data_IF_672030287940
#
_entry.id   IF_672030287940
#
_cell.length_a   1.000
_cell.length_b   1.000
_cell.length_c   1.000
_cell.angle_alpha   90.00
_cell.angle_beta   90.00
_cell.angle_gamma   90.00
#
_symmetry.space_group_name_H-M   'P 1'
#
loop_
_entity.id
_entity.type
_entity.pdbx_description
1 polymer ?
#
# COMPACT_ATOMS: atom_id res chain seq x y z
N UNK A 1 10.81 -31.99 18.02
CA UNK A 1 9.96 -32.06 19.01
C UNK A 1 8.56 -31.41 18.84
N UNK A 2 7.36 -31.61 19.39
CA UNK A 2 6.13 -30.52 19.22
C UNK A 2 6.20 -29.74 20.38
N UNK A 3 5.56 -28.77 20.44
CA UNK A 3 5.31 -27.98 21.61
C UNK A 3 4.36 -26.66 20.94
N UNK A 4 2.94 -26.75 22.49
CA UNK A 4 2.35 -25.70 22.51
C UNK A 4 2.54 -24.28 21.52
N UNK A 5 1.98 -23.58 20.75
CA UNK A 5 2.65 -22.52 20.02
C UNK A 5 2.39 -21.32 21.04
N UNK A 6 3.54 -20.90 20.85
CA UNK A 6 3.72 -19.57 21.94
C UNK A 6 4.70 -18.26 20.65
N UNK A 7 4.82 -18.52 19.24
CA UNK A 7 4.76 -17.51 18.35
C UNK A 7 6.46 -16.81 18.50
N UNK A 8 7.06 -17.68 19.47
CA UNK A 8 8.60 -17.27 19.78
C UNK A 8 9.29 -18.03 18.94
N UNK A 9 10.91 -17.34 18.47
CA UNK A 9 11.89 -17.24 17.67
C UNK A 9 11.82 -18.89 17.41
N UNK A 10 12.24 -19.34 18.77
CA UNK A 10 12.77 -21.10 18.86
C UNK A 10 11.25 -22.20 17.45
N UNK A 11 10.18 -21.45 17.40
CA UNK A 11 9.32 -22.41 16.68
C UNK A 11 9.06 -21.27 14.95
N UNK A 12 10.06 -20.72 15.17
CA UNK A 12 10.29 -19.96 13.25
C UNK A 12 10.93 -20.73 12.63
N UNK A 13 10.35 -20.73 11.35
CA UNK A 13 11.50 -21.83 10.58
C UNK A 13 11.27 -20.77 9.46
N UNK A 14 12.56 -21.17 8.39
CA UNK A 14 13.03 -20.51 7.18
C UNK A 14 13.09 -21.56 6.37
N UNK A 15 12.28 -21.74 5.36
CA UNK A 15 12.63 -22.79 4.35
C UNK A 15 13.51 -22.32 3.03
N UNK A 16 14.80 -22.40 3.01
CA UNK A 16 15.29 -22.40 2.22
C UNK A 16 15.38 -23.49 0.98
N UNK A 17 15.01 -22.81 -0.55
CA UNK A 17 14.80 -23.88 -1.38
C UNK A 17 16.32 -24.58 -1.90
N UNK A 18 15.93 -25.82 -2.16
CA UNK A 18 16.77 -26.43 -3.04
C UNK A 18 16.20 -27.17 -4.18
N UNK A 19 17.51 -27.57 -5.19
CA UNK A 19 17.62 -27.70 -6.57
C UNK A 19 16.12 -29.13 -6.61
N UNK A 20 15.52 -29.27 -7.29
CA UNK A 20 14.65 -30.19 -7.75
C UNK A 20 12.65 -30.09 -6.64
N UNK A 21 12.62 -28.58 -6.27
CA UNK A 21 11.53 -28.35 -5.35
C UNK A 21 11.52 -28.91 -4.52
N UNK A 22 12.38 -29.14 -3.32
CA UNK A 22 12.96 -29.43 -2.28
C UNK A 22 13.37 -27.94 -1.11
N UNK A 23 13.41 -28.35 0.17
CA UNK A 23 13.90 -27.28 0.91
C UNK A 23 14.22 -27.92 2.05
N UNK A 24 15.43 -26.99 2.88
CA UNK A 24 16.39 -27.42 3.69
C UNK A 24 15.29 -26.50 4.85
N UNK A 25 14.99 -27.01 5.76
CA UNK A 25 13.76 -25.93 7.09
C UNK A 25 14.95 -25.63 7.69
N UNK A 26 15.45 -24.51 8.10
CA UNK A 26 16.24 -23.71 9.20
C UNK A 26 15.21 -23.17 10.41
N UNK A 27 15.76 -23.55 11.72
CA UNK A 27 15.26 -22.98 12.54
C UNK A 27 15.44 -21.75 13.02
N UNK A 28 14.90 -20.66 13.20
CA UNK A 28 15.23 -19.35 13.25
C UNK A 28 15.95 -18.50 14.59
N UNK A 29 16.01 -19.46 15.64
CA UNK A 29 16.35 -19.55 17.11
C UNK A 29 17.96 -20.17 17.16
N UNK A 30 17.80 -21.54 16.65
CA UNK A 30 19.26 -22.19 16.90
C UNK A 30 20.05 -22.18 15.40
N UNK A 31 19.34 -21.83 14.44
CA UNK A 31 20.32 -21.25 13.00
C UNK A 31 20.80 -23.36 12.54
N UNK A 32 20.31 -24.16 12.91
CA UNK A 32 20.21 -25.11 12.75
C UNK A 32 19.20 -25.74 11.83
N UNK A 33 19.20 -26.65 10.80
CA UNK A 33 18.43 -27.56 9.98
C UNK A 33 17.51 -28.63 10.36
N UNK A 34 16.46 -28.82 10.09
CA UNK A 34 15.95 -30.19 10.07
C UNK A 34 16.71 -31.51 9.60
N UNK A 35 17.13 -32.40 10.11
CA UNK A 35 17.92 -33.68 10.00
C UNK A 35 17.33 -35.17 10.39
N UNK A 36 17.26 -35.78 9.50
CA UNK A 36 17.32 -36.93 9.83
C UNK A 36 18.38 -37.41 10.30
N UNK A 37 17.93 -38.16 11.48
CA UNK A 37 19.61 -38.61 12.32
C UNK A 37 20.03 -39.68 11.35
N UNK A 38 21.42 -39.07 11.43
CA UNK A 38 22.44 -40.83 10.69
C UNK A 38 22.10 -40.82 9.34
N UNK A 39 21.18 -39.99 8.64
CA UNK A 39 20.96 -40.09 7.24
C UNK A 39 19.69 -41.32 7.03
N UNK A 40 19.50 -42.19 8.10
CA UNK A 40 18.48 -43.51 8.08
C UNK A 40 17.84 -43.60 7.17
N UNK A 41 17.28 -44.40 6.23
CA UNK A 41 16.13 -44.57 5.60
C UNK A 41 14.97 -45.66 5.98
N UNK A 42 15.35 -45.74 7.74
CA UNK A 42 14.35 -47.05 7.83
C UNK A 42 13.06 -45.88 9.03
N UNK A 43 12.24 -46.53 8.91
CA UNK A 43 11.12 -45.43 9.85
C UNK A 43 11.52 -46.17 11.69
N UNK A 44 11.09 -44.42 12.29
CA UNK A 44 11.46 -44.49 13.45
C UNK A 44 12.68 -43.20 13.22
N UNK A 45 13.26 -43.59 12.15
CA UNK A 45 14.98 -42.40 12.51
C UNK A 45 14.53 -41.04 12.95
N UNK A 46 14.91 -40.62 14.42
CA UNK A 46 14.45 -39.42 14.38
C UNK A 46 14.61 -37.92 13.56
N UNK A 47 13.74 -37.11 13.57
CA UNK A 47 14.21 -35.78 13.44
C UNK A 47 14.97 -35.47 14.15
N UNK A 48 15.82 -34.31 14.06
CA UNK A 48 17.04 -33.58 14.90
C UNK A 48 17.42 -32.02 14.31
N UNK A 49 18.20 -31.42 14.76
CA UNK A 49 18.56 -30.48 14.84
C UNK A 49 19.98 -30.45 14.15
N UNK A 50 20.33 -30.17 13.44
CA UNK A 50 21.97 -30.39 12.83
C UNK A 50 22.20 -29.46 12.49
N UNK A 51 23.71 -29.23 12.44
CA UNK A 51 24.50 -28.14 11.03
C UNK A 51 23.87 -28.20 9.80
N UNK A 52 23.77 -27.32 9.35
CA UNK A 52 22.86 -27.36 8.03
C UNK A 52 24.24 -28.03 7.03
N UNK A 53 23.78 -28.83 6.26
CA UNK A 53 24.43 -29.25 4.91
C UNK A 53 23.91 -29.27 3.96
N UNK A 54 24.50 -29.60 2.57
CA UNK A 54 23.64 -30.10 1.54
C UNK A 54 23.51 -31.34 1.17
N UNK A 55 23.66 -31.85 1.98
CA UNK A 55 23.15 -33.19 2.11
C UNK A 55 21.60 -33.55 2.01
N UNK A 56 21.35 -34.94 1.14
CA UNK A 56 19.81 -35.18 0.78
C UNK A 56 18.98 -35.34 1.96
N UNK A 57 19.25 -35.91 3.17
CA UNK A 57 18.69 -36.33 4.51
C UNK A 57 18.28 -34.65 5.24
N UNK A 58 18.66 -33.80 5.04
CA UNK A 58 18.15 -32.32 5.31
C UNK A 58 17.30 -31.50 4.36
N UNK A 59 16.86 -32.48 3.16
CA UNK A 59 15.82 -31.67 2.31
C UNK A 59 14.97 -32.27 2.27
N UNK A 60 13.49 -31.48 2.62
CA UNK A 60 12.14 -32.05 2.30
C UNK A 60 11.15 -31.45 1.00
N UNK A 61 10.62 -32.59 0.28
CA UNK A 61 9.43 -32.03 -0.39
C UNK A 61 8.08 -31.15 0.73
N UNK A 62 7.89 -30.02 0.07
CA UNK A 62 6.46 -29.87 0.86
C UNK A 62 5.47 -30.30 -0.25
N UNK A 63 4.23 -31.39 0.50
CA UNK A 63 3.79 -31.76 -0.75
C UNK A 63 2.17 -31.02 0.51
N UNK A 64 1.06 -30.78 -0.83
CA UNK A 64 -0.30 -30.33 -0.14
C UNK A 64 -0.87 -31.66 -0.12
N UNK A 65 -1.82 -31.97 1.08
CA UNK A 65 -2.95 -33.30 1.53
C UNK A 65 -4.06 -32.64 1.36
N UNK A 66 -4.31 -31.10 0.95
CA UNK A 66 -6.10 -30.63 0.86
C UNK A 66 -6.22 -30.07 2.21
N UNK A 67 -7.28 -29.26 2.15
CA UNK A 67 -7.74 -28.74 3.91
C UNK A 67 -6.47 -27.44 4.13
N UNK A 68 -5.84 -27.26 3.79
CA UNK A 68 -5.25 -26.12 4.20
C UNK A 68 -3.86 -26.58 4.85
N UNK A 69 -3.60 -28.24 4.48
CA UNK A 69 -2.55 -29.40 5.37
C UNK A 69 -1.58 -29.41 4.29
N UNK A 70 -0.24 -29.73 4.75
CA UNK A 70 0.93 -30.69 3.66
C UNK A 70 1.58 -31.71 4.39
N UNK A 71 2.03 -32.34 3.87
CA UNK A 71 3.10 -33.17 4.12
C UNK A 71 4.67 -33.01 4.07
N UNK A 72 5.39 -33.62 4.84
CA UNK A 72 6.85 -33.52 4.52
C UNK A 72 7.74 -34.50 4.21
N UNK A 73 8.11 -34.39 2.94
CA UNK A 73 8.83 -36.09 2.52
C UNK A 73 10.52 -35.78 2.44
N UNK A 74 10.99 -36.32 3.24
CA UNK A 74 12.83 -36.84 3.24
C UNK A 74 12.99 -37.02 1.82
N UNK A 75 13.88 -35.92 1.11
CA UNK A 75 14.56 -36.36 0.31
C UNK A 75 15.36 -37.65 -0.43
N UNK A 76 15.78 -38.40 0.56
CA UNK A 76 17.01 -39.32 0.82
C UNK A 76 15.90 -41.01 1.05
N UNK A 77 14.91 -40.78 1.63
CA UNK A 77 14.40 -42.11 2.46
C UNK A 77 12.62 -42.23 1.50
N UNK A 78 12.17 -40.89 1.17
CA UNK A 78 11.00 -40.90 0.81
C UNK A 78 9.49 -40.84 1.98
N UNK A 79 10.30 -40.99 2.99
CA UNK A 79 9.20 -41.03 4.40
C UNK A 79 9.38 -39.90 4.80
N UNK A 80 8.32 -39.82 5.49
CA UNK A 80 7.36 -38.59 5.94
C UNK A 80 7.86 -37.95 7.28
N UNK A 81 8.17 -36.26 7.83
CA UNK A 81 7.61 -36.43 9.05
C UNK A 81 6.78 -36.71 9.78
N UNK A 82 6.54 -37.44 10.85
CA UNK A 82 5.69 -37.84 12.06
C UNK A 82 5.67 -37.81 12.72
N UNK A 83 4.52 -37.41 14.16
CA UNK A 83 4.90 -37.34 15.56
C UNK A 83 4.80 -38.55 15.95
N UNK A 84 5.69 -38.88 16.62
CA UNK A 84 5.98 -40.06 17.25
C UNK A 84 4.58 -40.66 18.29
N UNK A 85 3.86 -41.93 17.34
CA UNK A 85 2.65 -42.68 18.52
C UNK A 85 1.71 -41.55 18.35
N UNK A 86 1.54 -40.73 17.01
CA UNK A 86 0.63 -39.54 17.35
C UNK A 86 0.54 -38.66 18.99
N UNK A 87 1.61 -38.65 19.64
CA UNK A 87 1.31 -37.92 20.42
C UNK A 87 0.74 -36.02 20.83
N UNK A 88 0.09 -36.05 21.46
CA UNK A 88 -0.35 -34.55 21.50
C UNK A 88 0.44 -33.65 22.28
N UNK A 89 1.07 -33.90 23.60
CA UNK A 89 1.95 -33.50 24.70
C UNK A 89 2.82 -33.08 24.32
N UNK A 90 3.17 -31.70 24.77
CA UNK A 90 4.45 -30.89 24.98
C UNK A 90 5.60 -32.03 24.41
N UNK A 91 6.87 -31.85 24.23
CA UNK A 91 7.87 -32.83 24.22
C UNK A 91 7.84 -33.51 23.29
N UNK A 92 6.63 -34.37 22.82
CA UNK A 92 6.33 -35.60 21.96
C UNK A 92 7.34 -35.39 20.87
N UNK A 93 8.16 -36.33 20.37
CA UNK A 93 9.68 -35.91 19.54
C UNK A 93 8.91 -36.49 18.17
N UNK A 94 9.80 -36.00 17.30
CA UNK A 94 9.46 -36.42 15.76
C UNK A 94 10.66 -37.24 14.99
N UNK A 95 9.68 -38.41 14.21
CA UNK A 95 10.70 -39.21 13.26
C UNK A 95 10.10 -39.56 11.95
N UNK A 96 10.81 -39.95 11.05
CA UNK A 96 10.50 -40.20 9.45
C UNK A 96 9.76 -41.70 9.83
N UNK A 97 8.31 -41.31 9.09
CA UNK A 97 7.58 -42.90 9.00
C UNK A 97 6.93 -43.34 7.64
N UNK A 98 6.55 -44.35 7.17
CA UNK A 98 5.80 -44.79 5.94
C UNK A 98 4.61 -43.91 5.83
N UNK A 99 4.37 -43.28 4.75
CA UNK A 99 2.70 -42.12 4.52
C UNK A 99 1.85 -43.14 4.58
N UNK A 100 0.99 -43.00 5.93
CA UNK A 100 -0.59 -43.76 5.94
C UNK A 100 -1.99 -42.63 6.25
N UNK A 101 -1.34 -41.21 5.54
CA UNK A 101 -2.51 -40.20 5.99
C UNK A 101 -3.11 -39.77 7.25
N UNK A 102 -2.91 -40.27 8.30
CA UNK A 102 -3.18 -40.34 9.42
C UNK A 102 -2.76 -38.31 10.00
N UNK A 103 -3.35 -37.43 10.47
CA UNK A 103 -3.35 -36.52 11.02
C UNK A 103 -2.10 -36.21 11.96
N UNK A 104 -1.18 -37.21 12.05
CA UNK A 104 0.21 -36.90 12.89
C UNK A 104 1.52 -36.82 12.07
N UNK A 105 0.65 -37.18 10.44
CA UNK A 105 1.63 -36.87 8.91
C UNK A 105 1.08 -35.90 8.63
N UNK A 106 0.30 -34.82 9.15
CA UNK A 106 0.11 -33.49 8.38
C UNK A 106 -0.04 -32.60 8.99
N UNK A 107 0.96 -31.30 8.59
CA UNK A 107 1.08 -30.29 9.40
C UNK A 107 0.43 -29.44 8.58
N UNK A 108 0.28 -28.26 9.60
CA UNK A 108 -0.32 -26.65 8.55
C UNK A 108 1.26 -26.10 8.98
N UNK A 109 1.34 -25.33 7.90
CA UNK A 109 2.37 -24.16 7.87
C UNK A 109 1.56 -22.88 8.34
N UNK A 110 1.90 -22.43 9.18
CA UNK A 110 1.69 -21.03 9.81
C UNK A 110 2.60 -19.87 9.61
N UNK A 111 2.27 -19.00 8.02
CA UNK A 111 3.54 -17.87 8.01
C UNK A 111 4.36 -17.80 9.39
N UNK A 112 5.23 -17.45 9.65
CA UNK A 112 6.09 -16.58 10.61
C UNK A 112 5.58 -15.12 10.92
N UNK A 113 4.45 -15.07 12.26
CA UNK A 113 4.08 -13.96 11.75
C UNK A 113 2.66 -14.35 12.82
N UNK A 114 1.69 -15.51 12.69
CA UNK A 114 0.49 -16.24 12.57
C UNK A 114 0.57 -16.74 14.06
N UNK A 115 1.63 -17.20 14.14
CA UNK A 115 1.47 -17.93 15.96
C UNK A 115 1.45 -17.95 17.12
N UNK A 116 0.50 -17.45 17.57
CA UNK A 116 -0.70 -16.99 18.45
C UNK A 116 -1.99 -16.07 18.30
N UNK A 117 -2.96 -16.53 19.21
CA UNK A 117 -4.38 -15.74 18.45
C UNK A 117 -4.58 -14.05 18.60
N UNK A 118 -3.49 -13.58 17.75
CA UNK A 118 -3.21 -12.20 17.23
C UNK A 118 -3.52 -12.34 15.71
N UNK A 119 -4.60 -11.69 15.63
CA UNK A 119 -5.23 -11.65 14.04
C UNK A 119 -3.83 -10.69 12.97
N UNK A 120 -3.20 -11.26 11.94
CA UNK A 120 -2.52 -10.39 11.19
C UNK A 120 -2.61 -8.64 11.36
N UNK A 121 -1.65 -8.16 12.11
CA UNK A 121 -2.20 -7.15 12.49
C UNK A 121 -2.31 -5.54 11.59
N UNK A 122 -2.01 -6.33 10.07
CA UNK A 122 -2.04 -5.56 8.77
C UNK A 122 -3.53 -6.13 7.98
N UNK A 123 -4.62 -7.12 8.83
CA UNK A 123 -5.64 -7.71 8.40
C UNK A 123 -6.77 -6.55 7.97
N UNK A 124 -6.98 -6.95 6.75
CA UNK A 124 -7.95 -5.71 6.22
C UNK A 124 -9.81 -6.88 6.35
N UNK A 125 -10.56 -6.10 7.33
CA UNK A 125 -11.80 -5.97 7.27
C UNK A 125 -12.87 -5.59 6.35
N UNK A 126 -13.65 -6.31 5.87
CA UNK A 126 -14.98 -5.68 5.12
C UNK A 126 -15.30 -5.26 5.86
N UNK A 127 -15.51 -5.48 7.11
CA UNK A 127 -16.14 -4.52 8.01
C UNK A 127 -15.72 -2.78 8.44
N UNK A 128 -14.29 -3.08 7.76
CA UNK A 128 -13.48 -2.13 8.76
C UNK A 128 -14.25 -0.76 8.27
N UNK A 129 -13.95 0.41 9.05
CA UNK A 129 -14.83 1.90 8.73
C UNK A 129 -13.71 2.97 8.62
N UNK A 130 -13.91 4.44 7.98
CA UNK A 130 -13.02 5.57 8.11
C UNK A 130 -12.27 5.86 9.23
N UNK A 131 -11.76 6.05 9.49
CA UNK A 131 -11.43 7.16 10.84
C UNK A 131 -11.07 8.23 10.01
N UNK A 132 -10.73 9.50 11.25
CA UNK A 132 -9.63 10.76 10.61
C UNK A 132 -10.89 11.08 10.30
N UNK A 133 -11.12 12.39 9.46
CA UNK A 133 -11.96 13.50 8.59
C UNK A 133 -13.01 12.79 8.59
N UNK A 134 -12.76 11.81 7.63
CA UNK A 134 -14.01 10.80 7.02
C UNK A 134 -14.66 10.36 7.99
N UNK A 135 -14.47 9.99 9.04
CA UNK A 135 -15.58 9.18 9.96
C UNK A 135 -16.59 10.47 11.09
N UNK A 136 -16.09 11.37 10.82
CA UNK A 136 -16.77 12.64 11.14
C UNK A 136 -18.12 12.86 10.71
N UNK A 137 -18.89 13.64 11.29
CA UNK A 137 -20.25 14.09 11.09
C UNK A 137 -21.42 13.50 10.12
N UNK A 138 -21.19 12.03 10.76
CA UNK A 138 -22.06 10.87 10.04
C UNK A 138 -21.38 9.82 9.48
N UNK A 139 -20.35 10.17 9.27
CA UNK A 139 -19.05 9.54 8.56
C UNK A 139 -18.79 9.19 7.17
N UNK A 140 -18.18 8.17 6.81
CA UNK A 140 -18.41 7.71 5.37
C UNK A 140 -18.88 5.96 4.96
N UNK A 141 -19.80 5.55 4.98
CA UNK A 141 -20.74 4.78 4.72
C UNK A 141 -20.59 3.87 3.01
N UNK A 142 -20.20 4.85 2.06
CA UNK A 142 -20.07 4.13 0.94
C UNK A 142 -21.20 3.77 -0.13
N UNK A 143 -21.56 2.92 -0.41
CA UNK A 143 -22.69 1.67 -0.75
C UNK A 143 -23.91 1.41 0.41
N UNK A 144 -23.51 1.73 1.39
CA UNK A 144 -23.40 1.05 2.51
C UNK A 144 -24.12 -0.65 2.81
N UNK A 145 -25.20 -0.82 3.19
CA UNK A 145 -25.66 -2.39 3.51
C UNK A 145 -26.31 -2.45 1.52
N UNK A 146 -26.18 -2.29 0.79
CA UNK A 146 -26.11 -2.34 -1.00
C UNK A 146 -25.80 -4.13 -0.73
N UNK A 147 -26.60 -4.79 -1.28
CA UNK A 147 -25.53 -6.32 -1.82
C UNK A 147 -24.89 -6.30 -2.56
N UNK A 148 -23.37 -6.77 -2.18
CA UNK A 148 -22.32 -6.90 -2.52
C UNK A 148 -22.32 -7.17 -4.25
N UNK A 149 -21.28 -6.57 -5.58
CA UNK A 149 -21.58 -7.16 -7.01
C UNK A 149 -20.41 -7.32 -7.40
N UNK A 150 -20.01 -8.54 -7.33
CA UNK A 150 -19.08 -8.98 -7.79
C UNK A 150 -19.00 -8.31 -9.39
N UNK A 151 -17.69 -7.79 -9.72
CA UNK A 151 -17.29 -7.28 -10.80
C UNK A 151 -16.08 -8.02 -11.66
N UNK A 152 -16.10 -8.05 -12.42
CA UNK A 152 -15.45 -8.98 -13.35
C UNK A 152 -14.51 -8.21 -14.75
N UNK A 153 -15.25 -7.34 -14.99
CA UNK A 153 -15.30 -6.15 -16.30
C UNK A 153 -14.26 -4.56 -16.24
N UNK A 154 -14.21 -4.08 -16.67
CA UNK A 154 -13.69 -2.96 -16.41
C UNK A 154 -14.94 -1.44 -16.98
N UNK A 155 -15.88 -2.24 -18.26
CA UNK A 155 -17.24 -2.00 -18.16
C UNK A 155 -18.32 -2.09 -17.38
N UNK A 156 -18.32 -3.10 -16.19
CA UNK A 156 -19.15 -3.30 -15.76
C UNK A 156 -18.76 -2.47 -14.15
N UNK A 157 -17.90 -2.05 -14.00
CA UNK A 157 -17.26 -1.46 -12.74
C UNK A 157 -17.30 0.21 -13.51
N UNK A 158 -17.02 0.60 -14.68
CA UNK A 158 -17.28 2.18 -14.76
C UNK A 158 -19.18 2.25 -15.10
N UNK A 159 -20.01 1.30 -15.48
CA UNK A 159 -21.26 1.04 -15.52
C UNK A 159 -21.87 1.68 -14.03
N UNK A 160 -20.91 0.74 -13.14
CA UNK A 160 -21.91 0.85 -11.38
C UNK A 160 -21.29 1.97 -11.46
N UNK A 161 -20.61 2.61 -11.31
CA UNK A 161 -19.70 3.56 -10.55
C UNK A 161 -20.62 4.88 -11.35
N UNK A 162 -20.68 4.93 -12.32
CA UNK A 162 -21.62 6.16 -13.16
C UNK A 162 -23.07 5.80 -12.68
N UNK A 163 -23.50 5.28 -12.30
CA UNK A 163 -25.11 4.86 -11.73
C UNK A 163 -25.30 5.53 -10.78
N UNK A 164 -26.68 6.20 -10.34
CA UNK A 164 -27.30 6.98 -9.05
C UNK A 164 -27.19 6.05 -8.18
N UNK A 165 -26.60 5.04 -8.14
CA UNK A 165 -27.93 3.75 -7.20
C UNK A 165 -26.12 3.70 -5.86
N UNK A 166 -26.43 3.12 -4.58
CA UNK A 166 -25.92 2.67 -3.81
C UNK A 166 -25.61 1.64 -4.29
N UNK A 167 -24.09 1.48 -4.20
CA UNK A 167 -23.38 0.29 -4.74
C UNK A 167 -22.46 0.16 -3.76
N UNK A 168 -22.10 -1.50 -3.52
CA UNK A 168 -21.13 -2.14 -3.08
C UNK A 168 -20.33 -3.51 -3.80
N UNK A 169 -19.33 -2.38 -4.31
CA UNK A 169 -18.50 -3.25 -5.46
C UNK A 169 -17.08 -4.16 -5.29
N UNK A 170 -17.12 -5.37 -5.32
CA UNK A 170 -16.13 -6.10 -5.11
C UNK A 170 -15.71 -6.77 -6.70
N UNK A 171 -14.36 -6.18 -6.40
CA UNK A 171 -13.22 -6.41 -7.39
C UNK A 171 -12.68 -7.49 -7.66
N UNK A 172 -12.85 -8.67 -8.79
CA UNK A 172 -12.64 -9.84 -8.72
C UNK A 172 -11.23 -10.37 -9.13
N UNK A 173 -10.92 -9.62 -10.06
CA UNK A 173 -9.43 -9.27 -10.99
C UNK A 173 -9.49 -8.25 -11.67
N UNK A 174 -8.05 -8.16 -12.33
CA UNK A 174 -7.29 -6.92 -12.52
C UNK A 174 -8.58 -6.44 -13.79
N UNK A 175 -8.57 -4.93 -14.03
CA UNK A 175 -9.41 -4.40 -15.01
C UNK A 175 -8.55 -3.64 -15.46
N UNK A 176 -8.69 -3.41 -17.21
CA UNK A 176 -7.91 -2.67 -18.05
C UNK A 176 -8.84 -1.96 -18.54
N UNK A 177 -8.72 -0.03 -17.95
CA UNK A 177 -9.42 0.50 -18.27
C UNK A 177 -8.68 1.69 -20.02
N UNK A 178 -7.83 1.21 -19.96
CA UNK A 178 -7.20 1.29 -21.62
C UNK A 178 -7.77 1.35 -22.68
N UNK A 179 -7.86 2.61 -23.55
CA UNK A 179 -9.12 2.86 -24.75
C UNK A 179 -7.83 2.23 -25.50
N UNK A 180 -8.26 2.29 -27.15
CA UNK A 180 -7.76 2.48 -28.47
C UNK A 180 -6.30 4.23 -28.13
N UNK A 181 -5.49 3.96 -28.44
CA UNK A 181 -4.54 5.11 -28.15
C UNK A 181 -5.23 6.29 -29.21
N UNK A 182 -5.27 7.58 -28.60
CA UNK A 182 -6.06 8.63 -29.08
C UNK A 182 -4.55 9.79 -29.10
N UNK A 183 -4.56 10.39 -30.24
CA UNK A 183 -3.70 11.51 -30.34
C UNK A 183 -4.44 12.64 -29.42
N UNK A 184 -3.55 12.92 -28.86
CA UNK A 184 -3.55 14.48 -28.12
C UNK A 184 -2.42 15.83 -28.56
N UNK A 185 -2.96 17.03 -28.94
CA UNK A 185 -1.77 18.22 -28.56
C UNK A 185 -1.58 18.69 -27.59
N UNK A 186 -0.15 19.18 -27.28
CA UNK A 186 -0.07 19.54 -25.93
C UNK A 186 1.30 20.06 -26.14
N UNK A 187 1.83 20.39 -25.27
CA UNK A 187 3.32 21.70 -24.94
C UNK A 187 4.42 20.95 -24.41
N UNK A 188 5.25 20.76 -25.52
CA UNK A 188 6.82 19.89 -25.27
C UNK A 188 7.66 20.67 -24.87
N UNK A 189 8.56 20.18 -23.77
CA UNK A 189 9.57 21.33 -23.25
C UNK A 189 10.78 20.22 -22.84
N UNK A 190 12.18 20.79 -23.36
CA UNK A 190 13.63 20.14 -22.58
C UNK A 190 13.98 20.22 -21.74
N UNK A 191 13.37 19.53 -20.51
CA UNK A 191 13.89 19.37 -19.32
C UNK A 191 14.85 18.80 -18.79
N UNK A 192 15.90 19.64 -17.96
CA UNK A 192 17.36 19.37 -17.77
C UNK A 192 17.30 18.29 -16.45
N UNK A 193 17.17 17.27 -16.16
CA UNK A 193 17.32 16.68 -14.80
C UNK A 193 18.07 16.85 -14.25
N UNK A 194 19.50 17.22 -14.46
CA UNK A 194 20.83 17.30 -13.64
C UNK A 194 21.76 18.11 -13.86
N UNK A 195 22.85 18.40 -13.28
CA UNK A 195 24.08 18.94 -13.48
C UNK A 195 25.03 18.46 -14.70
N UNK A 196 24.68 16.97 -14.80
CA UNK A 196 25.64 16.36 -15.46
C UNK A 196 24.94 15.77 -17.38
N UNK A 197 23.47 17.07 -17.50
CA UNK A 197 23.12 16.98 -18.94
C UNK A 197 22.00 16.23 -19.44
N UNK A 198 21.42 15.28 -18.65
CA UNK A 198 20.43 14.32 -18.75
C UNK A 198 19.53 15.29 -18.68
N UNK A 199 18.75 15.08 -19.95
CA UNK A 199 17.98 15.75 -20.25
C UNK A 199 15.86 14.85 -20.38
N UNK A 200 15.27 14.86 -19.89
CA UNK A 200 13.65 14.42 -20.76
C UNK A 200 12.62 15.30 -21.38
N UNK A 201 12.00 14.97 -21.79
CA UNK A 201 10.78 15.71 -23.29
C UNK A 201 9.46 15.24 -22.29
N UNK A 202 8.98 16.77 -21.35
CA UNK A 202 8.26 16.57 -20.61
C UNK A 202 7.22 17.11 -21.65
N UNK A 203 5.91 16.52 -21.92
CA UNK A 203 4.51 16.71 -22.75
C UNK A 203 3.78 16.86 -21.56
N UNK A 204 3.35 18.20 -21.69
CA UNK A 204 1.74 18.84 -20.98
C UNK A 204 0.49 19.18 -21.75
N UNK A 205 -0.19 18.19 -21.73
CA UNK A 205 -1.67 18.25 -22.21
C UNK A 205 -2.53 19.97 -21.98
N UNK A 206 -1.84 20.57 -22.91
CA UNK A 206 -2.60 22.17 -22.49
C UNK A 206 -2.51 22.48 -24.19
N UNK A 207 -3.93 22.95 -24.03
CA UNK A 207 -4.13 24.09 -25.48
C UNK A 207 -3.21 25.70 -25.18
N UNK A 208 -2.62 26.05 -24.19
CA UNK A 208 -1.28 26.94 -24.08
C UNK A 208 -0.47 26.39 -24.28
N UNK A 209 0.74 26.79 -24.82
CA UNK A 209 2.06 26.86 -24.33
C UNK A 209 2.83 27.87 -23.87
N UNK A 210 4.04 27.80 -22.71
CA UNK A 210 4.62 28.75 -22.38
C UNK A 210 5.51 28.91 -23.59
N UNK A 211 6.18 30.25 -23.54
CA UNK A 211 7.48 30.96 -24.46
C UNK A 211 8.75 29.47 -24.77
N UNK A 212 8.86 28.95 -23.33
CA UNK A 212 9.91 28.26 -23.53
C UNK A 212 9.20 26.78 -24.17
N UNK A 213 8.28 26.06 -24.31
CA UNK A 213 7.52 25.28 -24.83
C UNK A 213 7.20 25.41 -26.38
N UNK A 214 7.26 24.05 -27.31
CA UNK A 214 6.90 23.74 -28.37
C UNK A 214 5.73 23.16 -28.10
N UNK A 215 4.26 23.54 -29.39
CA UNK A 215 3.05 22.45 -29.69
C UNK A 215 4.03 21.34 -30.80
N UNK A 216 3.33 19.99 -29.50
CA UNK A 216 3.86 18.93 -30.09
C UNK A 216 2.62 17.91 -29.51
N UNK A 217 2.42 16.86 -30.79
CA UNK A 217 1.27 15.64 -30.45
C UNK A 217 2.14 14.39 -29.39
N UNK A 218 0.79 13.86 -28.87
CA UNK A 218 1.96 12.78 -28.07
C UNK A 218 0.53 11.79 -28.45
N UNK A 219 0.08 10.11 -27.60
CA UNK A 219 -1.10 9.32 -27.67
C UNK A 219 -1.62 9.49 -26.07
N UNK A 220 -2.67 9.12 -25.92
CA UNK A 220 -2.78 8.89 -24.59
C UNK A 220 -4.47 7.59 -24.76
N UNK A 221 -4.39 7.22 -23.09
CA UNK A 221 -5.62 6.02 -24.12
C UNK A 221 -6.22 5.78 -22.03
N UNK A 222 -6.11 6.41 -21.39
CA UNK A 222 -6.80 6.25 -20.22
C UNK A 222 -8.43 6.61 -20.44
N UNK A 223 -9.31 6.19 -19.14
CA UNK A 223 -10.32 6.09 -19.28
C UNK A 223 -10.91 6.90 -17.68
N UNK A 224 -11.38 7.89 -17.85
CA UNK A 224 -12.04 8.98 -16.94
C UNK A 224 -13.34 8.04 -16.75
N UNK A 225 -13.32 7.90 -15.36
CA UNK A 225 -14.60 7.35 -14.91
C UNK A 225 -15.18 8.55 -13.99
N UNK A 226 -16.60 9.09 -14.09
CA UNK A 226 -17.17 9.44 -13.30
C UNK A 226 -17.99 9.30 -12.68
N UNK A 227 -17.13 9.12 -11.27
CA UNK A 227 -18.02 8.24 -10.36
C UNK A 227 -19.24 8.85 -9.57
N UNK A 228 -20.25 8.54 -9.01
CA UNK A 228 -21.50 9.05 -8.82
C UNK A 228 -21.65 8.38 -6.92
N UNK A 229 -22.16 9.41 -6.17
CA UNK A 229 -22.27 9.14 -5.00
C UNK A 229 -22.64 7.97 -4.01
N UNK A 230 -22.40 7.53 -3.04
CA UNK A 230 -22.65 6.32 -2.24
C UNK A 230 -22.44 4.87 -3.06
N UNK A 231 -20.56 5.04 -3.01
CA UNK A 231 -20.41 4.01 -3.65
C UNK A 231 -19.05 3.25 -2.62
N UNK A 232 -18.98 2.21 -2.52
CA UNK A 232 -17.93 1.15 -1.81
C UNK A 232 -17.36 0.41 -2.78
N UNK A 233 -16.11 0.94 -3.55
CA UNK A 233 -15.42 -0.19 -4.56
C UNK A 233 -14.18 -1.01 -3.38
N UNK A 234 -14.17 -2.22 -3.77
CA UNK A 234 -13.16 -3.30 -2.91
C UNK A 234 -12.77 -4.34 -3.34
N UNK A 235 -11.10 -4.01 -4.05
CA UNK A 235 -10.43 -5.43 -4.73
C UNK A 235 -10.69 -6.45 -4.17
N UNK A 236 -10.29 -7.60 -4.22
CA UNK A 236 -10.87 -8.91 -4.01
C UNK A 236 -9.55 -9.85 -3.81
N UNK A 237 -9.18 -10.63 -2.87
CA UNK A 237 -8.12 -11.22 -2.54
C UNK A 237 -6.79 -10.11 -2.29
N UNK A 238 -5.95 -10.59 -3.19
CA UNK A 238 -4.65 -9.53 -2.63
C UNK A 238 -4.70 -8.12 -3.32
N UNK A 239 -6.10 -7.75 -3.68
CA UNK A 239 -5.98 -6.42 -4.41
C UNK A 239 -6.72 -6.90 -6.44
N UNK A 240 -7.22 -5.78 -6.57
CA UNK A 240 -7.19 -5.68 -8.08
C UNK A 240 -6.91 -4.45 -8.41
N UNK A 241 -6.00 -4.65 -9.91
CA UNK A 241 -4.96 -3.55 -10.19
C UNK A 241 -6.24 -3.15 -11.31
N UNK A 242 -6.24 -2.40 -11.07
CA UNK A 242 -7.34 -1.05 -12.35
C UNK A 242 -6.01 -0.04 -13.41
N UNK A 243 -5.92 -0.98 -14.13
CA UNK A 243 -4.97 -0.17 -15.89
C UNK A 243 -5.88 1.07 -15.89
N UNK A 244 -5.30 2.31 -15.92
CA UNK A 244 -5.53 3.57 -16.85
C UNK A 244 -6.89 4.21 -16.42
N UNK A 245 -7.33 3.25 -15.11
CA UNK A 245 -8.38 4.37 -14.62
C UNK A 245 -8.26 5.37 -13.71
N UNK A 246 -9.02 6.41 -14.41
CA UNK A 246 -9.03 8.04 -13.60
C UNK A 246 -10.09 8.51 -13.49
N UNK A 247 -10.45 8.15 -11.69
CA UNK A 247 -11.32 8.73 -10.93
C UNK A 247 -11.91 10.28 -10.96
N UNK A 248 -12.51 10.40 -11.81
CA UNK A 248 -13.83 11.37 -11.46
C UNK A 248 -14.36 11.78 -10.13
N UNK A 249 -13.95 12.55 -8.85
CA UNK A 249 -15.16 12.30 -7.59
C UNK A 249 -15.99 13.28 -7.57
N UNK A 250 -15.54 14.04 -8.66
CA UNK A 250 -16.15 15.96 -7.95
C UNK A 250 -17.42 15.84 -8.26
N UNK A 251 -18.20 16.54 -7.43
CA UNK A 251 -19.48 16.88 -6.81
C UNK A 251 -20.32 15.80 -6.60
N UNK A 252 -19.35 14.68 -5.67
CA UNK A 252 -20.28 13.41 -5.36
C UNK A 252 -20.12 14.24 -3.19
N UNK A 253 -20.26 12.42 -3.00
CA UNK A 253 -20.16 12.21 -1.77
C UNK A 253 -20.48 10.87 -1.27
N UNK A 254 -20.06 10.65 0.06
CA UNK A 254 -19.86 9.12 0.38
C UNK A 254 -19.10 8.33 -0.03
N UNK A 255 -17.70 8.07 -0.30
CA UNK A 255 -17.14 6.92 -1.36
C UNK A 255 -15.88 6.59 -0.65
N UNK A 256 -16.17 4.94 -0.36
CA UNK A 256 -14.78 4.14 -0.26
C UNK A 256 -14.24 3.38 -1.50
N UNK A 257 -12.67 3.70 -1.60
CA UNK A 257 -12.28 2.60 -2.15
C UNK A 257 -11.19 2.10 -1.56
N UNK A 258 -11.19 0.50 -1.63
CA UNK A 258 -10.43 0.22 -0.59
C UNK A 258 -9.60 -1.39 -1.72
N UNK A 259 -8.28 -1.46 -0.96
CA UNK A 259 -7.44 -2.66 -1.70
C UNK A 259 -7.36 -2.72 -3.35
N UNK A 260 -7.23 -1.56 -3.57
CA UNK A 260 -7.11 -1.35 -5.22
C UNK A 260 -5.38 -0.75 -5.50
N UNK A 261 -5.03 -1.43 -7.17
CA UNK A 261 -3.61 -1.04 -7.05
C UNK A 261 -3.90 -0.27 -8.13
N UNK A 262 -3.53 1.34 -8.51
CA UNK A 262 -4.71 2.11 -9.80
C UNK A 262 -2.92 2.77 -9.99
N UNK A 263 -2.88 2.33 -11.41
CA UNK A 263 -1.99 2.75 -12.24
C UNK A 263 -1.84 2.93 -13.63
N UNK A 264 -0.70 3.27 -14.11
CA UNK A 264 -0.91 3.11 -15.72
C UNK A 264 -1.84 4.00 -16.49
N UNK A 265 -1.69 5.53 -15.60
CA UNK A 265 -2.31 6.36 -16.39
C UNK A 265 -1.67 7.26 -16.95
N UNK A 266 -1.31 7.19 -18.23
CA UNK A 266 -0.44 8.03 -19.69
C UNK A 266 0.94 8.76 -18.33
N UNK A 267 1.53 7.84 -18.02
CA UNK A 267 2.55 8.45 -17.23
C UNK A 267 3.94 9.23 -17.70
N UNK A 268 3.89 9.28 -18.63
CA UNK A 268 4.79 10.05 -19.60
C UNK A 268 4.37 11.15 -20.21
N UNK A 269 2.57 11.94 -19.75
CA UNK A 269 2.48 12.67 -19.99
C UNK A 269 1.70 13.74 -18.54
N UNK A 270 2.10 14.98 -18.70
CA UNK A 270 1.22 15.66 -17.89
C UNK A 270 0.34 15.98 -18.16
N UNK A 271 -1.10 16.50 -16.78
CA UNK A 271 -2.39 16.70 -17.01
C UNK A 271 -2.86 15.24 -18.07
N UNK A 272 -2.20 14.24 -18.06
CA UNK A 272 -2.79 13.81 -18.93
C UNK A 272 -4.29 12.64 -17.91
N UNK A 273 -4.13 12.97 -16.47
CA UNK A 273 -4.92 12.24 -15.95
C UNK A 273 -4.35 11.73 -14.25
N UNK A 274 -5.69 11.82 -13.52
CA UNK A 274 -5.36 11.82 -12.11
C UNK A 274 -5.53 10.22 -11.83
N UNK A 275 -4.92 9.78 -10.80
CA UNK A 275 -5.62 8.62 -9.98
C UNK A 275 -7.22 8.86 -9.23
N UNK A 276 -7.36 10.27 -8.59
CA UNK A 276 -8.75 10.52 -8.25
C UNK A 276 -8.09 11.91 -7.99
N UNK A 277 -9.49 12.52 -9.03
CA UNK A 277 -9.82 13.80 -8.85
C UNK A 277 -10.72 14.05 -8.16
N UNK A 278 -10.93 14.82 -6.74
CA UNK A 278 -11.90 15.13 -5.57
C UNK A 278 -12.00 16.44 -5.85
N UNK A 279 -13.18 16.93 -6.46
CA UNK A 279 -13.21 18.54 -6.51
C UNK A 279 -14.69 18.62 -5.84
N UNK A 280 -14.31 19.50 -4.75
CA UNK A 280 -15.93 20.17 -4.40
C UNK A 280 -16.59 18.89 -3.35
N UNK A 281 -16.10 17.81 -3.12
CA UNK A 281 -16.35 16.17 -2.42
C UNK A 281 -16.40 16.04 -1.36
N UNK A 282 -17.58 15.54 -0.90
CA UNK A 282 -17.21 15.11 1.36
C UNK A 282 -17.47 13.76 1.20
N UNK A 283 -17.03 13.60 2.13
CA UNK A 283 -16.85 12.03 2.81
C UNK A 283 -16.24 10.85 1.97
N UNK A 284 -15.06 11.12 2.07
CA UNK A 284 -14.09 9.76 0.96
C UNK A 284 -13.16 9.45 1.25
N UNK A 285 -13.16 8.16 1.73
CA UNK A 285 -12.05 7.54 2.20
C UNK A 285 -11.72 6.95 1.24
N UNK A 286 -9.78 6.43 1.04
CA UNK A 286 -9.03 5.86 0.32
C UNK A 286 -8.47 5.20 1.33
N UNK A 287 -8.28 3.74 1.50
CA UNK A 287 -7.43 2.67 2.40
C UNK A 287 -7.05 1.27 1.71
N UNK A 288 -6.04 1.26 1.93
CA UNK A 288 -5.21 0.17 1.66
C UNK A 288 -5.11 -0.06 -0.13
N UNK A 289 -5.00 1.24 -0.59
CA UNK A 289 -4.44 1.34 -1.72
C UNK A 289 -3.21 1.42 -2.04
N UNK A 290 -2.48 0.87 -3.78
CA UNK A 290 -1.19 1.34 -4.17
C UNK A 290 -1.43 2.17 -5.15
N UNK A 291 -0.64 3.48 -5.78
CA UNK A 291 -0.73 4.47 -6.76
C UNK A 291 0.44 4.01 -7.23
N UNK A 292 0.35 4.45 -8.50
CA UNK A 292 1.71 4.39 -9.10
C UNK A 292 1.64 4.53 -10.51
N UNK A 293 3.03 5.11 -11.26
CA UNK A 293 2.71 5.87 -12.95
C UNK A 293 1.30 6.53 -12.99
N UNK A 294 0.51 7.43 -12.77
CA UNK A 294 0.36 8.40 -12.59
C UNK A 294 0.60 9.31 -13.83
N UNK A 295 0.21 10.09 -14.49
CA UNK A 295 0.38 11.27 -15.37
C UNK A 295 0.17 13.11 -14.45
N UNK A 296 -0.40 13.29 -13.94
CA UNK A 296 -0.48 13.99 -12.53
C UNK A 296 -0.40 13.40 -11.29
N UNK A 297 -1.79 14.00 -10.88
CA UNK A 297 -2.60 13.77 -9.66
C UNK A 297 -2.60 12.26 -9.44
N UNK A 298 -1.65 11.76 -8.15
CA UNK A 298 -2.12 10.38 -7.52
C UNK A 298 -3.35 11.28 -6.76
N UNK A 299 -3.54 11.79 -6.04
CA UNK A 299 -4.84 12.23 -5.89
C UNK A 299 -4.69 14.12 -5.43
N UNK A 300 -5.82 14.67 -6.65
CA UNK A 300 -6.00 15.93 -6.57
C UNK A 300 -7.11 16.24 -6.14
N UNK A 301 -7.03 17.15 -5.30
CA UNK A 301 -8.42 17.53 -4.06
C UNK A 301 -7.63 19.06 -4.13
N UNK A 302 -9.16 19.85 -4.39
CA UNK A 302 -9.89 21.04 -4.51
C UNK A 302 -10.98 21.47 -4.51
N UNK A 303 -10.90 22.83 -4.90
CA UNK A 303 -12.76 23.65 -5.27
C UNK A 303 -12.38 24.04 -6.94
N UNK A 304 -13.87 23.99 -7.38
CA UNK A 304 -13.63 24.81 -8.73
C UNK A 304 -13.37 26.28 -7.87
N UNK A 305 -12.97 26.95 -9.36
CA UNK A 305 -11.82 28.33 -8.91
C UNK A 305 -12.84 29.37 -8.07
N UNK A 306 -14.58 29.18 -8.33
CA UNK A 306 -15.43 30.10 -7.78
C UNK A 306 -16.10 29.55 -6.94
N UNK A 307 -16.12 28.73 -6.08
CA UNK A 307 -16.76 28.66 -5.05
C UNK A 307 -16.19 27.90 -3.42
N UNK A 308 -16.63 28.92 -2.74
CA UNK A 308 -16.14 29.27 -1.31
C UNK A 308 -16.85 28.76 -0.13
N UNK A 309 -18.33 28.30 -0.57
CA UNK A 309 -19.55 27.61 0.04
C UNK A 309 -19.24 26.28 0.09
N UNK A 310 -18.80 25.53 -1.27
CA UNK A 310 -18.68 23.81 -1.06
C UNK A 310 -17.16 23.72 -1.26
N UNK A 311 -16.29 23.02 -1.00
CA UNK A 311 -15.36 22.36 -0.35
C UNK A 311 -15.10 21.21 -0.05
N UNK A 312 -14.09 20.91 -0.87
CA UNK A 312 -13.60 19.06 -0.24
C UNK A 312 -13.84 18.99 1.45
N UNK A 313 -14.35 18.39 1.89
CA UNK A 313 -14.30 17.96 3.90
C UNK A 313 -14.73 16.59 3.83
N UNK A 314 -13.71 16.15 5.25
CA UNK A 314 -14.50 14.60 5.40
C UNK A 314 -13.46 14.05 4.48
N UNK A 315 -12.19 13.94 4.36
CA UNK A 315 -11.39 13.54 3.11
C UNK A 315 -10.61 12.47 4.41
N UNK A 316 -10.35 10.89 4.09
CA UNK A 316 -9.05 10.11 4.76
C UNK A 316 -8.43 9.37 3.31
N UNK A 317 -7.12 9.94 3.26
CA UNK A 317 -5.82 8.48 3.03
C UNK A 317 -5.33 7.78 4.08
N UNK A 318 -5.53 6.50 3.80
CA UNK A 318 -4.64 5.69 4.80
C UNK A 318 -4.55 4.22 4.18
N UNK A 319 -3.12 3.99 5.11
CA UNK A 319 -2.71 2.48 4.96
C UNK A 319 -1.99 2.69 3.29
N UNK A 320 -2.21 3.96 2.57
CA UNK A 320 -1.94 3.77 1.12
C UNK A 320 -0.29 3.39 1.02
N UNK A 321 -0.36 2.64 -0.14
CA UNK A 321 1.28 2.48 -0.88
C UNK A 321 1.32 3.62 -1.89
N UNK A 322 2.30 4.64 -1.90
CA UNK A 322 2.34 5.44 -2.92
C UNK A 322 3.64 5.30 -3.31
N UNK A 323 3.56 4.49 -4.78
CA UNK A 323 4.98 4.44 -5.31
C UNK A 323 5.35 5.46 -6.33
N UNK A 324 6.58 6.44 -5.88
CA UNK A 324 6.73 8.01 -6.68
C UNK A 324 7.86 7.39 -7.51
N UNK A 325 8.39 5.99 -8.12
CA UNK A 325 9.20 5.96 -8.90
C UNK A 325 8.56 6.09 -10.40
N UNK A 326 9.13 7.36 -11.53
CA UNK A 326 8.17 7.16 -12.41
C UNK A 326 9.51 7.74 -13.25
N UNK A 327 9.75 6.49 -14.55
CA UNK A 327 10.67 6.77 -15.35
C UNK A 327 11.09 8.18 -16.24
N UNK A 328 9.64 8.26 -16.16
CA UNK A 328 9.40 9.51 -17.63
C UNK A 328 9.64 11.27 -16.98
N UNK A 329 9.73 11.00 -15.99
CA UNK A 329 9.94 12.05 -14.75
C UNK A 329 11.38 12.02 -14.37
N UNK A 330 11.80 13.71 -14.58
CA UNK A 330 13.19 13.93 -14.32
C UNK A 330 13.34 13.01 -12.65
N UNK A 331 14.90 13.05 -12.46
CA UNK A 331 15.40 12.29 -11.45
C UNK A 331 14.61 10.78 -10.79
N UNK A 332 13.79 10.17 -12.33
CA UNK A 332 12.87 8.67 -12.28
C UNK A 332 11.93 9.12 -11.06
N UNK A 333 11.69 9.92 -10.35
CA UNK A 333 10.63 10.33 -9.38
C UNK A 333 9.41 11.38 -9.64
N UNK A 334 8.14 10.97 -9.15
CA UNK A 334 7.25 11.58 -9.88
C UNK A 334 6.95 12.64 -8.83
N UNK A 335 6.90 14.11 -9.95
CA UNK A 335 6.64 15.62 -8.77
C UNK A 335 5.05 16.20 -8.59
N UNK A 336 4.13 15.29 -8.82
CA UNK A 336 2.60 16.20 -8.85
C UNK A 336 1.93 14.68 -7.89
N UNK A 337 2.60 14.31 -6.99
CA UNK A 337 1.56 12.90 -6.29
C UNK A 337 0.54 13.85 -5.50
N UNK A 338 0.19 14.42 -4.63
CA UNK A 338 -0.77 14.93 -4.32
C UNK A 338 -0.75 16.20 -4.00
N UNK A 339 -2.01 16.91 -4.34
CA UNK A 339 -2.65 18.22 -4.47
C UNK A 339 -3.45 18.35 -3.38
N UNK A 340 -3.73 19.06 -2.61
CA UNK A 340 -4.42 18.99 -1.64
C UNK A 340 -5.04 20.83 -1.42
N UNK A 341 -6.04 22.01 -2.10
CA UNK A 341 -6.83 22.96 -1.69
C UNK A 341 -8.22 23.21 -0.53
N UNK A 342 -8.22 24.25 0.08
CA UNK A 342 -8.99 24.37 0.65
C UNK A 342 -10.01 22.88 1.39
N UNK A 343 -8.91 22.16 1.95
CA UNK A 343 -10.21 20.73 2.60
C UNK A 343 -9.52 20.38 3.69
N UNK A 344 -10.46 19.52 4.31
CA UNK A 344 -10.09 18.79 5.61
C UNK A 344 -9.97 17.14 5.19
N UNK A 345 -8.23 17.02 5.41
CA UNK A 345 -7.92 15.91 5.00
C UNK A 345 -7.19 15.14 6.25
N UNK A 346 -7.17 14.14 6.45
CA UNK A 346 -6.38 13.02 7.08
C UNK A 346 -5.53 12.14 6.40
N UNK A 347 -3.96 12.20 6.51
CA UNK A 347 -3.35 11.15 6.09
C UNK A 347 -2.76 10.09 7.37
N UNK A 348 -2.80 9.27 6.99
CA UNK A 348 -2.08 8.13 7.88
C UNK A 348 -1.48 7.21 7.76
N UNK A 349 -0.67 6.46 8.08
CA UNK A 349 0.05 5.34 7.79
C UNK A 349 0.57 5.27 6.35
N UNK A 350 0.20 5.61 5.64
CA UNK A 350 0.85 5.48 3.85
C UNK A 350 1.98 5.44 4.05
N UNK A 351 2.96 5.05 3.02
CA UNK A 351 4.02 4.80 2.39
C UNK A 351 4.40 5.47 1.38
N UNK A 352 4.96 6.94 1.29
CA UNK A 352 5.46 7.26 0.05
C UNK A 352 6.60 6.79 -0.14
N UNK A 353 7.47 6.01 -1.11
CA UNK A 353 8.45 5.69 -1.69
C UNK A 353 9.03 6.15 -2.94
N UNK A 354 10.23 6.77 -2.94
CA UNK A 354 10.82 7.38 -3.88
C UNK A 354 9.72 8.49 -4.77
N UNK A 355 9.08 9.48 -4.25
CA UNK A 355 8.74 10.37 -4.74
C UNK A 355 9.49 11.72 -4.86
N UNK A 356 9.24 12.53 -5.30
CA UNK A 356 9.73 14.26 -6.13
C UNK A 356 9.07 15.01 -5.08
N UNK A 357 8.05 15.37 -4.91
CA UNK A 357 7.53 16.49 -4.78
C UNK A 357 5.93 16.25 -4.42
N UNK A 358 5.00 17.31 -3.62
CA UNK A 358 3.85 17.26 -3.17
C UNK A 358 3.07 16.21 -2.40
N UNK A 359 3.94 15.89 -1.38
CA UNK A 359 3.25 14.48 -0.22
C UNK A 359 3.24 15.16 1.25
N UNK A 360 1.88 16.05 1.06
CA UNK A 360 1.01 16.57 -0.42
C UNK A 360 1.84 17.90 -0.35
N UNK A 361 1.57 18.74 -1.04
CA UNK A 361 1.21 20.18 -1.36
C UNK A 361 -0.34 20.61 -0.80
N UNK A 362 0.03 21.06 0.11
CA UNK A 362 -1.43 22.05 0.82
C UNK A 362 -1.88 23.86 0.40
N UNK A 363 -2.99 23.88 0.28
CA UNK A 363 -2.91 25.21 -0.29
C UNK A 363 -4.35 25.36 0.19
N UNK A 364 -4.97 26.80 0.49
CA UNK A 364 -6.29 27.29 0.48
C UNK A 364 -6.33 27.95 2.22
N UNK A 365 -7.42 28.66 2.62
CA UNK A 365 -7.42 29.06 4.41
C UNK A 365 -8.23 28.40 4.52
N UNK A 366 -8.89 27.61 4.06
CA UNK A 366 -9.72 26.55 4.55
C UNK A 366 -8.95 25.22 4.64
N UNK A 367 -7.88 24.82 4.07
CA UNK A 367 -7.16 23.68 4.51
C UNK A 367 -6.85 23.41 5.65
N UNK A 368 -7.39 22.33 6.24
CA UNK A 368 -6.82 21.45 7.60
C UNK A 368 -6.57 19.81 8.12
N UNK A 369 -5.02 19.76 7.18
CA UNK A 369 -4.19 18.37 7.03
C UNK A 369 -4.21 18.22 8.49
N UNK A 370 -4.20 16.85 8.77
CA UNK A 370 -4.04 16.27 9.65
C UNK A 370 -3.15 15.11 9.17
N UNK A 371 -1.64 14.95 9.10
CA UNK A 371 -0.49 14.14 8.57
C UNK A 371 0.21 13.37 10.11
N UNK A 372 -0.29 12.19 10.54
CA UNK A 372 0.91 11.18 11.23
C UNK A 372 0.37 9.65 11.02
N UNK A 373 1.38 9.55 11.83
CA UNK A 373 2.27 7.73 11.23
C UNK A 373 2.16 7.71 9.73
N UNK A 374 3.02 8.60 8.84
CA UNK A 374 3.19 8.13 7.36
C UNK A 374 4.83 7.88 7.00
N UNK A 375 5.14 6.88 6.38
CA UNK A 375 6.34 7.23 6.07
C UNK A 375 6.78 7.78 4.80
N UNK A 376 7.63 8.30 4.76
CA UNK A 376 8.52 9.49 3.16
C UNK A 376 9.84 8.51 3.70
N UNK A 377 9.78 7.91 2.28
CA UNK A 377 11.31 7.23 2.03
C UNK A 377 11.90 8.15 0.57
N UNK A 378 13.12 8.43 1.03
CA UNK A 378 13.80 9.04 -0.67
C UNK A 378 13.26 10.05 -1.49
N UNK A 379 12.91 11.04 -0.88
CA UNK A 379 11.78 12.42 -0.90
C UNK A 379 12.88 12.97 -2.03
N UNK A 380 13.41 13.32 -3.17
CA UNK A 380 13.75 14.08 -3.47
C UNK A 380 13.85 15.56 -3.57
N UNK A 381 13.06 16.24 -3.81
CA UNK A 381 12.17 17.77 -3.13
C UNK A 381 11.54 18.06 -2.03
N UNK A 382 10.22 17.65 -1.65
CA UNK A 382 9.69 18.33 -0.67
C UNK A 382 8.63 16.76 -0.50
N UNK A 383 8.41 16.47 1.31
CA UNK A 383 7.61 16.17 1.41
C UNK A 383 5.86 16.74 1.47
N UNK A 384 5.73 17.40 2.69
CA UNK A 384 4.97 18.29 2.81
C UNK A 384 4.91 19.49 3.14
N UNK A 385 3.62 20.75 2.29
CA UNK A 385 4.44 22.02 2.36
C UNK A 385 3.05 22.40 3.15
N UNK A 386 2.78 23.79 3.37
CA UNK A 386 1.51 24.73 4.08
C UNK A 386 1.63 26.15 3.16
N UNK A 387 0.86 26.06 2.05
CA UNK A 387 0.85 27.66 1.66
C UNK A 387 -0.31 28.48 2.01
N UNK A 388 -0.59 29.50 1.31
CA UNK A 388 -2.05 29.95 1.27
C UNK A 388 -3.30 30.26 2.48
N UNK A 389 -2.62 30.12 3.94
CA UNK A 389 -2.73 30.12 4.89
C UNK A 389 -3.32 28.00 5.38
N UNK A 390 -3.00 27.39 4.67
CA UNK A 390 -3.26 26.04 4.82
C UNK A 390 -2.49 25.66 5.99
N UNK A 391 -3.49 24.80 6.78
CA UNK A 391 -3.05 24.68 8.69
C UNK A 391 -2.87 23.10 7.72
N UNK A 392 -1.27 22.50 8.80
CA UNK A 392 -1.17 21.22 8.65
C UNK A 392 -0.32 20.90 10.12
N UNK A 393 -0.92 19.96 10.74
CA UNK A 393 -0.21 19.24 12.10
C UNK A 393 -0.04 17.41 11.35
N UNK A 394 1.31 17.76 11.65
CA UNK A 394 2.17 16.60 11.40
C UNK A 394 2.62 15.90 12.46
N UNK A 395 2.57 14.73 12.87
CA UNK A 395 2.55 14.05 14.25
C UNK A 395 2.72 12.61 14.22
N UNK A 396 3.87 12.34 14.59
CA UNK A 396 4.05 11.19 14.53
C UNK A 396 4.96 10.25 13.28
N UNK A 397 5.51 11.04 12.46
CA UNK A 397 5.72 9.90 10.89
C UNK A 397 7.23 9.71 10.93
N UNK A 398 7.52 9.45 9.66
CA UNK A 398 8.81 8.84 9.42
C UNK A 398 9.05 9.70 8.34
N UNK A 399 10.46 10.58 8.44
CA UNK A 399 11.08 10.70 7.23
C UNK A 399 13.01 10.29 7.26
N UNK A 400 12.43 9.65 6.01
CA UNK A 400 13.73 8.59 5.56
C UNK A 400 14.93 9.07 4.24
N UNK A 401 15.45 10.10 4.53
CA UNK A 401 16.79 10.19 3.20
C UNK A 401 15.47 11.69 2.30
N UNK A 402 14.02 12.50 3.00
CA UNK A 402 13.49 13.21 2.80
C UNK A 402 14.64 14.27 2.47
N UNK A 403 14.72 15.16 1.02
CA UNK A 403 15.32 16.65 1.03
C UNK A 403 14.61 17.74 2.00
N UNK A 404 13.51 17.94 2.26
CA UNK A 404 12.29 18.74 2.87
C UNK A 404 11.29 17.67 3.39
N UNK A 405 11.18 17.31 5.20
CA UNK A 405 10.45 16.78 5.57
C UNK A 405 9.15 18.08 5.45
N UNK A 406 9.75 19.08 5.68
CA UNK A 406 8.36 20.04 6.05
C UNK A 406 8.77 21.27 5.48
N UNK A 407 8.04 21.67 4.30
CA UNK A 407 8.41 23.37 3.29
C UNK A 407 7.32 24.17 4.12
N UNK A 408 7.49 24.97 4.71
CA UNK A 408 6.56 26.61 5.30
C UNK A 408 6.42 27.24 4.00
N UNK A 409 5.72 27.94 3.74
CA UNK A 409 5.38 28.74 2.71
C UNK A 409 4.58 29.71 3.07
N UNK A 410 4.63 31.72 3.62
CA UNK A 410 4.30 32.09 4.22
C UNK A 410 2.71 33.11 3.03
N UNK A 411 1.49 32.93 3.18
CA UNK A 411 1.37 32.82 4.44
C UNK A 411 0.72 31.40 4.79
N UNK A 412 0.68 30.62 5.63
CA UNK A 412 0.89 29.12 6.15
C UNK A 412 0.95 28.64 7.26
N UNK A 413 0.55 27.21 8.05
CA UNK A 413 0.81 26.93 9.06
C UNK A 413 1.09 25.36 9.51
N UNK A 414 2.59 25.17 10.01
CA UNK A 414 2.92 23.56 10.23
C UNK A 414 3.02 23.19 11.92
N UNK A 415 2.15 23.04 12.21
CA UNK A 415 2.93 22.32 13.66
C UNK A 415 3.35 20.85 13.69
N UNK A 416 4.23 20.65 14.37
CA UNK A 416 4.65 18.95 14.75
C UNK A 416 4.85 18.53 16.11
N UNK A 417 4.43 17.96 16.35
CA UNK A 417 4.70 17.12 17.87
C UNK A 417 6.35 16.44 17.48
N UNK A 418 7.06 15.96 18.87
CA UNK A 418 7.95 15.30 19.44
C UNK A 418 8.01 13.59 18.59
N UNK A 419 7.04 12.93 18.48
CA UNK A 419 6.95 12.19 17.62
C UNK A 419 7.61 11.57 15.95
N UNK A 420 7.54 13.21 15.51
CA UNK A 420 8.38 12.73 14.40
C UNK A 420 9.92 12.12 14.46
N UNK A 421 10.12 11.66 13.15
CA UNK A 421 11.35 10.78 13.48
C UNK A 421 12.17 11.52 12.11
N UNK A 422 13.67 11.91 11.84
CA UNK A 422 13.74 11.68 11.11
C UNK A 422 15.09 11.01 11.20
N UNK A 423 15.67 11.05 9.64
CA UNK A 423 16.83 9.59 9.43
C UNK A 423 17.68 10.01 8.11
N UNK A 424 18.79 9.80 7.98
CA UNK A 424 19.65 10.14 6.89
C UNK A 424 19.71 11.82 6.57
N UNK A 425 19.40 11.88 5.14
CA UNK A 425 19.22 13.32 4.43
C UNK A 425 18.22 14.03 5.39
N UNK A 426 17.16 13.21 5.96
CA UNK A 426 16.30 14.23 6.53
C UNK A 426 16.53 14.94 7.77
N UNK A 427 17.56 14.44 8.54
CA UNK A 427 18.13 15.46 9.66
C UNK A 427 18.76 16.45 9.63
N UNK A 428 19.31 16.99 8.17
CA UNK A 428 19.96 18.20 7.31
C UNK A 428 19.15 19.64 7.12
N UNK A 429 18.82 20.61 7.68
CA UNK A 429 17.41 21.84 7.47
C UNK A 429 16.14 21.55 6.37
N UNK A 430 16.02 22.18 6.42
CA UNK A 430 14.51 22.57 5.38
C UNK A 430 13.80 21.33 6.23
N UNK A 431 13.33 21.69 7.89
CA UNK A 431 12.19 21.31 8.58
C UNK A 431 11.69 22.33 9.20
N UNK A 432 10.77 23.16 8.64
CA UNK A 432 10.13 24.30 8.81
C UNK A 432 8.85 24.45 9.39
N UNK A 433 8.87 24.97 10.44
CA UNK A 433 7.05 25.05 11.39
C UNK A 433 7.04 26.70 11.66
N UNK A 434 5.77 26.64 12.21
CA UNK A 434 5.23 28.04 12.82
C UNK A 434 3.98 28.16 12.34
N UNK A 435 2.92 29.28 12.98
CA UNK A 435 1.92 29.53 13.31
C UNK A 435 0.86 28.53 13.95
N UNK A 436 -0.36 28.92 14.51
CA UNK A 436 -1.18 27.85 15.06
C UNK A 436 -1.83 27.51 13.87
N UNK A 437 -2.45 26.23 14.36
CA UNK A 437 -3.18 25.15 13.67
C UNK A 437 -4.44 24.38 14.59
N UNK A 438 -5.43 23.87 13.79
CA UNK A 438 -6.56 23.56 14.55
C UNK A 438 -6.17 22.34 14.94
N UNK A 439 -7.43 22.16 16.44
CA UNK A 439 -7.33 20.95 17.12
C UNK A 439 -8.18 19.79 16.08
N UNK A 440 -7.41 18.89 16.10
CA UNK A 440 -7.89 17.59 15.66
C UNK A 440 -9.39 17.44 16.36
N UNK A 441 -10.21 17.38 15.38
CA UNK A 441 -11.71 16.95 16.04
C UNK A 441 -12.22 15.89 16.36
N UNK A 442 -11.43 14.54 16.10
CA UNK A 442 -11.72 13.38 16.89
C UNK A 442 -10.42 12.48 16.98
N UNK A 443 -10.93 11.52 17.95
CA UNK A 443 -10.04 10.50 18.70
C UNK A 443 -9.00 9.87 17.47
N UNK A 444 -8.00 9.54 17.73
CA UNK A 444 -6.76 9.05 17.13
C UNK A 444 -5.48 8.57 17.71
N UNK A 445 -5.05 7.27 17.49
CA UNK A 445 -3.52 6.73 18.03
C UNK A 445 -2.37 6.94 17.30
N UNK A 446 -1.63 7.34 17.94
CA UNK A 446 -0.22 7.40 17.32
C UNK A 446 0.94 6.24 17.43
N UNK A 447 1.46 5.51 16.70
CA UNK A 447 2.34 4.72 16.60
C UNK A 447 3.65 5.53 17.02
N UNK A 448 4.39 4.68 17.44
CA UNK A 448 5.74 6.08 17.81
C UNK A 448 7.10 5.21 17.12
N UNK A 449 7.84 5.95 16.66
CA UNK A 449 9.44 5.52 16.53
C UNK A 449 9.72 4.63 15.18
N UNK A 450 10.20 3.95 15.31
CA UNK A 450 10.80 2.92 14.28
C UNK A 450 9.96 1.76 14.10
N UNK A 451 8.86 1.22 14.90
CA UNK A 451 8.21 0.59 14.69
C UNK A 451 6.58 1.03 14.20
N UNK A 452 6.46 2.18 14.36
CA UNK A 452 5.50 3.04 13.29
C UNK A 452 5.96 2.65 12.06
N UNK A 453 7.19 2.94 11.40
CA UNK A 453 7.90 2.99 10.18
C UNK A 453 7.63 1.15 9.78
N UNK A 454 7.92 0.34 10.52
CA UNK A 454 8.24 -1.15 10.35
C UNK A 454 6.50 -1.60 9.76
N UNK A 455 5.58 -0.82 10.84
CA UNK A 455 4.44 -1.51 10.69
C UNK A 455 3.52 -0.66 9.18
N UNK A 456 4.17 0.22 8.48
CA UNK A 456 3.38 1.16 7.76
C UNK A 456 4.33 0.29 6.09
N UNK A 457 6.01 -0.26 6.45
CA UNK A 457 6.09 -0.67 5.04
C UNK A 457 5.20 -2.31 5.17
N UNK A 458 4.95 -2.75 6.58
CA UNK A 458 4.46 -4.29 6.64
C UNK A 458 2.99 -4.21 6.01
N UNK A 459 2.35 -3.30 6.16
CA UNK A 459 0.82 -2.89 6.17
C UNK A 459 0.36 -1.62 5.35
N UNK A 460 1.01 -1.34 4.61
CA UNK A 460 0.53 -0.10 3.51
C UNK A 460 0.18 -1.01 2.09
N UNK A 461 -0.36 -0.55 1.78
CA UNK A 461 -0.91 -1.28 0.69
C UNK A 461 -2.03 -2.13 0.02
N UNK A 462 -2.40 -2.37 -1.01
CA UNK A 462 -2.90 -3.63 -1.06
C UNK A 462 -2.40 -5.24 -0.36
N UNK A 463 -4.05 -5.84 -0.03
CA UNK A 463 -3.33 -7.33 0.63
C UNK A 463 -4.82 -8.42 0.71
N UNK A 464 -4.04 -9.37 0.71
CA UNK A 464 -5.42 -10.38 1.34
C UNK A 464 -6.23 -9.88 2.02
N UNK A 465 -7.82 -10.05 1.25
CA UNK A 465 -8.78 -9.74 2.52
C UNK A 465 -9.25 -10.88 2.83
N UNK A 466 -8.70 -11.27 3.94
CA UNK A 466 -9.50 -13.35 4.61
C UNK A 466 -11.19 -13.23 4.09
#
# INVERSE_FOLDING_TARGET
>A
MISACSGGVAQRFQFITQSGGYYSIKNVSSGLCLDVTDASTSNGALIKQWSCSSGSYQQFLVEDTGGGTVKLTARHSGLVIDVIGGGTSNGTGLHQWGWGGSTNQTFKLVASGTAGGGEDPCAISLSDKPDGFAAQAGGTTGGGNATPIQVTTASQLKQYLEDGQARVLHIMNDLDFRTAARTVSGCEKKASCDSQGKSIKEFRVSSTCNSDEVTATRTRNETTINVKSNKTVIGMGDGATLYGASFNLGNQENLIFRNLDIRDVNPGLIEAGDGFTITSSKHVWIDHCSISLISDGYLDVGTTASETSVHPDYITLSWTYINGRNPYQCGGQHSFVNFANNAKMTWHHNWYDNSSGRNPKLGGALMQAHLYNNYWLNTSYFCVTAAENAQARVESNYFENASKPHWLQAPGAIAIDSGNVYTGKSTSTSRDVGGSVFSVPYSYTKDSGTAARDRIKACAGPRRIQ
#
